data_IF_107247278186
#
_entry.id   IF_107247278186
#
_cell.length_a   1.000
_cell.length_b   1.000
_cell.length_c   1.000
_cell.angle_alpha   90.00
_cell.angle_beta   90.00
_cell.angle_gamma   90.00
#
_symmetry.space_group_name_H-M   'P 1'
#
loop_
_entity.id
_entity.type
_entity.pdbx_description
1 polymer ?
#
# COMPACT_ATOMS: atom_id res chain seq x y z
N UNK A 1 14.00 -4.52 16.42
CA UNK A 1 11.93 -4.53 16.25
C UNK A 1 12.21 -3.76 15.41
N UNK A 2 11.41 -4.43 14.46
CA UNK A 2 10.75 -3.59 13.09
C UNK A 2 9.90 -2.57 13.31
N UNK A 3 10.27 -1.48 13.16
CA UNK A 3 9.29 0.11 13.13
C UNK A 3 8.01 -0.46 11.92
N UNK A 4 6.83 0.45 12.70
CA UNK A 4 5.95 0.53 11.77
C UNK A 4 5.99 1.32 10.20
N UNK A 5 5.72 1.00 9.18
CA UNK A 5 6.27 1.05 8.40
C UNK A 5 5.95 3.09 8.12
N UNK A 6 6.93 3.92 8.02
CA UNK A 6 7.06 5.28 8.47
C UNK A 6 6.05 6.47 7.71
N UNK A 7 6.23 5.97 6.52
CA UNK A 7 5.33 6.30 5.12
C UNK A 7 3.72 6.43 5.78
N UNK A 8 3.64 5.50 7.07
CA UNK A 8 2.36 6.15 7.12
C UNK A 8 1.76 7.69 7.98
N UNK A 9 2.91 8.35 8.05
CA UNK A 9 2.84 9.98 8.52
C UNK A 9 2.75 10.81 7.39
N UNK A 10 1.78 11.51 7.48
CA UNK A 10 1.29 12.64 6.53
C UNK A 10 3.02 13.34 6.24
N UNK A 11 3.80 14.06 6.96
CA UNK A 11 4.51 14.70 7.40
C UNK A 11 5.98 13.94 6.50
N UNK A 12 5.96 12.95 7.14
CA UNK A 12 6.88 12.20 5.96
C UNK A 12 6.85 11.64 4.89
N UNK A 13 5.41 11.55 4.20
CA UNK A 13 5.40 11.54 2.35
C UNK A 13 6.14 12.90 1.69
N UNK A 14 5.10 14.17 2.99
CA UNK A 14 5.27 15.04 1.83
C UNK A 14 7.02 15.91 2.01
N UNK A 15 7.76 15.09 3.22
CA UNK A 15 9.27 15.25 2.73
C UNK A 15 9.79 14.08 2.11
N UNK A 16 9.42 12.88 2.07
CA UNK A 16 10.24 12.30 0.17
C UNK A 16 9.37 12.48 -0.48
N UNK A 17 8.18 13.13 -1.01
CA UNK A 17 8.23 13.50 -2.15
C UNK A 17 8.83 14.92 -2.55
N UNK A 18 9.13 15.58 -1.40
CA UNK A 18 10.59 17.11 -2.04
C UNK A 18 11.70 16.40 -2.35
N UNK A 19 11.69 15.22 -1.52
CA UNK A 19 13.39 14.90 -1.70
C UNK A 19 13.50 14.08 -2.94
N UNK A 20 12.88 13.37 -3.26
CA UNK A 20 12.55 12.34 -4.68
C UNK A 20 11.94 13.49 -5.77
N UNK A 21 11.26 14.67 -5.61
CA UNK A 21 11.44 15.66 -6.73
C UNK A 21 12.46 16.39 -7.14
N UNK A 22 13.28 17.01 -5.48
CA UNK A 22 14.47 17.94 -6.13
C UNK A 22 15.83 17.25 -6.29
N UNK A 23 15.98 15.58 -6.26
CA UNK A 23 16.86 14.86 -6.84
C UNK A 23 16.93 14.59 -8.30
N UNK A 24 15.86 15.05 -9.10
CA UNK A 24 15.87 14.80 -10.25
C UNK A 24 15.47 15.82 -11.14
N UNK A 25 14.39 16.42 -11.11
CA UNK A 25 13.78 17.84 -11.29
C UNK A 25 12.48 17.24 -12.37
N UNK A 26 11.35 16.50 -12.03
CA UNK A 26 11.25 15.37 -13.40
C UNK A 26 9.90 16.50 -13.66
N UNK A 27 9.96 15.99 -15.18
CA UNK A 27 8.76 16.61 -16.00
C UNK A 27 7.78 15.82 -16.11
N UNK A 28 6.62 16.31 -16.52
CA UNK A 28 4.91 15.64 -16.84
C UNK A 28 5.32 14.42 -17.55
N UNK A 29 4.99 13.67 -18.05
CA UNK A 29 5.39 12.23 -18.75
C UNK A 29 6.41 11.22 -18.22
N UNK A 30 7.25 11.64 -17.24
CA UNK A 30 7.87 10.88 -16.03
C UNK A 30 7.19 10.07 -15.09
N UNK A 31 7.68 8.95 -14.67
CA UNK A 31 7.40 8.12 -13.44
C UNK A 31 8.99 7.98 -12.56
N UNK A 32 8.99 8.26 -11.43
CA UNK A 32 10.55 8.05 -10.36
C UNK A 32 10.05 7.02 -9.76
N UNK A 33 10.69 6.46 -9.51
CA UNK A 33 10.74 5.08 -8.08
C UNK A 33 11.76 5.38 -7.22
N UNK A 34 11.39 5.19 -6.20
CA UNK A 34 12.21 5.42 -5.30
C UNK A 34 12.68 4.49 -4.12
N UNK A 35 13.51 4.27 -3.84
CA UNK A 35 13.75 3.18 -2.36
C UNK A 35 14.25 3.90 -1.58
N UNK A 36 12.91 4.21 -0.36
CA UNK A 36 13.82 4.57 0.19
C UNK A 36 13.69 3.86 2.19
N UNK A 37 14.62 3.89 2.59
CA UNK A 37 15.56 3.74 3.84
C UNK A 37 13.77 3.64 5.07
N UNK A 38 13.72 2.77 5.64
CA UNK A 38 12.82 3.04 6.92
C UNK A 38 13.92 3.27 8.00
N UNK A 39 15.09 3.39 8.13
CA UNK A 39 15.83 3.57 9.38
C UNK A 39 15.94 5.26 8.97
N UNK A 40 16.67 5.74 8.01
CA UNK A 40 17.51 7.04 7.91
C UNK A 40 16.37 8.20 7.22
N UNK A 41 14.89 7.74 6.77
CA UNK A 41 13.83 8.46 5.93
C UNK A 41 14.48 9.40 4.71
N UNK A 42 15.81 8.44 4.09
CA UNK A 42 16.59 9.01 2.91
C UNK A 42 16.44 8.01 1.65
N UNK A 43 16.28 8.44 0.47
CA UNK A 43 16.45 7.64 -1.13
C UNK A 43 17.95 7.25 -0.94
N UNK A 44 17.72 5.73 -0.68
CA UNK A 44 18.76 4.81 -1.30
C UNK A 44 19.03 4.41 -2.75
N UNK A 45 18.05 4.92 -3.55
CA UNK A 45 18.12 4.22 -4.83
C UNK A 45 16.90 4.87 -5.61
N UNK A 46 17.22 5.78 -6.53
CA UNK A 46 16.12 6.39 -7.88
C UNK A 46 16.10 5.76 -8.85
N UNK A 47 15.11 5.12 -9.67
CA UNK A 47 15.06 5.38 -11.13
C UNK A 47 13.31 6.21 -11.75
N UNK A 48 14.09 6.67 -12.98
CA UNK A 48 13.17 7.20 -13.97
C UNK A 48 12.37 6.82 -14.66
N UNK A 49 11.19 6.33 -14.66
CA UNK A 49 10.73 5.69 -16.78
C UNK A 49 9.83 6.31 -17.21
N UNK A 50 9.99 6.82 -18.18
CA UNK A 50 8.47 7.20 -19.09
C UNK A 50 7.18 6.65 -17.98
N UNK A 51 6.56 7.94 -18.35
CA UNK A 51 5.15 7.22 -17.63
C UNK A 51 4.19 6.61 -19.09
N UNK A 52 3.88 4.84 -18.26
CA UNK A 52 2.57 4.72 -19.95
C UNK A 52 1.89 5.37 -19.62
N UNK A 53 1.39 5.56 -20.82
CA UNK A 53 -0.07 6.23 -21.35
C UNK A 53 -0.97 4.75 -20.95
N UNK A 54 -1.75 5.66 -19.96
CA UNK A 54 -2.27 4.87 -19.58
C UNK A 54 -4.41 4.69 -20.18
N UNK A 55 -4.61 3.69 -20.96
CA UNK A 55 -5.91 3.89 -21.39
C UNK A 55 -6.44 3.44 -20.47
N UNK A 56 -8.00 3.75 -19.95
CA UNK A 56 -8.55 3.46 -19.63
C UNK A 56 -9.87 3.77 -20.49
N UNK A 57 -10.20 2.62 -20.66
CA UNK A 57 -11.53 3.04 -21.28
C UNK A 57 -12.74 2.91 -19.94
N UNK A 58 -14.02 4.02 -19.60
CA UNK A 58 -14.41 4.39 -18.93
C UNK A 58 -15.26 3.19 -18.26
N UNK A 59 -15.17 2.03 -18.83
CA UNK A 59 -15.98 0.90 -18.22
C UNK A 59 -15.33 -0.22 -18.23
N UNK A 60 -13.93 -0.05 -18.24
CA UNK A 60 -13.04 -1.24 -18.19
C UNK A 60 -12.14 -1.53 -17.62
N UNK A 61 -11.55 -2.46 -17.03
CA UNK A 61 -10.49 -3.09 -16.47
C UNK A 61 -9.36 -2.56 -17.03
N UNK A 62 -8.18 -2.09 -16.38
CA UNK A 62 -6.63 -2.32 -17.62
C UNK A 62 -6.39 -3.89 -18.33
N UNK A 63 -6.49 -4.06 -19.51
CA UNK A 63 -6.06 -5.28 -19.88
C UNK A 63 -4.95 -5.88 -19.45
N UNK A 64 -5.09 -7.05 -19.07
CA UNK A 64 -4.07 -7.85 -18.23
C UNK A 64 -2.58 -7.99 -18.97
N UNK A 65 -2.32 -7.74 -20.03
CA UNK A 65 -1.33 -7.43 -20.82
C UNK A 65 -0.44 -6.14 -20.02
N UNK A 66 -1.03 -4.74 -20.02
CA UNK A 66 -0.70 -3.60 -19.67
C UNK A 66 -0.37 -3.89 -18.27
N UNK A 67 -1.01 -4.18 -17.30
CA UNK A 67 -0.03 -4.66 -15.78
C UNK A 67 0.41 -5.87 -16.16
N UNK A 68 0.86 -6.56 -16.73
CA UNK A 68 1.65 -7.63 -16.71
C UNK A 68 3.11 -7.01 -17.43
N UNK A 69 2.62 -6.63 -18.29
CA UNK A 69 4.04 -5.33 -19.26
C UNK A 69 4.86 -4.49 -17.75
N UNK A 70 3.75 -3.92 -17.66
CA UNK A 70 3.95 -3.27 -16.54
C UNK A 70 5.06 -3.86 -15.07
N UNK A 71 3.99 -4.52 -14.79
CA UNK A 71 4.93 -5.58 -13.19
C UNK A 71 6.17 -6.08 -13.85
N UNK A 72 6.38 -6.76 -15.20
CA UNK A 72 7.76 -7.23 -15.06
C UNK A 72 8.97 -5.99 -15.82
N UNK A 73 8.52 -4.50 -15.78
CA UNK A 73 9.21 -3.43 -15.99
C UNK A 73 9.51 -3.27 -14.40
N UNK A 74 8.46 -2.97 -13.64
CA UNK A 74 8.25 -2.86 -12.22
C UNK A 74 9.79 -3.59 -11.41
N UNK A 75 9.32 -4.65 -11.80
CA UNK A 75 10.29 -6.09 -10.93
C UNK A 75 11.75 -5.81 -11.28
N UNK A 76 11.93 -5.26 -12.57
CA UNK A 76 13.18 -5.16 -13.27
C UNK A 76 13.85 -3.91 -12.24
N UNK A 77 13.01 -2.79 -11.96
CA UNK A 77 13.48 -1.56 -11.60
C UNK A 77 14.00 -1.65 -10.09
N UNK A 78 12.83 -2.78 -9.23
CA UNK A 78 13.25 -2.53 -7.88
C UNK A 78 14.53 -3.61 -7.72
N UNK A 79 14.84 -4.86 -8.97
CA UNK A 79 15.83 -5.37 -8.26
C UNK A 79 17.19 -4.34 -8.63
N UNK A 80 17.46 -3.70 -9.68
CA UNK A 80 18.11 -2.87 -9.96
C UNK A 80 18.24 -2.02 -8.63
N UNK A 81 17.50 -1.32 -8.15
CA UNK A 81 17.25 -0.55 -6.88
C UNK A 81 18.13 -1.34 -5.71
N UNK A 82 17.70 -2.81 -5.77
CA UNK A 82 17.66 -3.40 -4.61
C UNK A 82 19.53 -4.09 -4.69
N UNK A 83 20.34 -3.99 -5.62
CA UNK A 83 21.78 -4.82 -6.55
C UNK A 83 22.47 -3.30 -6.28
N UNK A 84 22.15 -2.21 -6.10
CA UNK A 84 23.17 -0.99 -5.83
C UNK A 84 23.58 -0.76 -4.50
N UNK A 85 25.06 -1.05 -4.44
CA UNK A 85 25.80 -1.67 -3.23
C UNK A 85 26.02 -0.67 -2.53
N UNK A 86 25.06 -0.99 -1.40
CA UNK A 86 26.14 -0.86 -0.15
C UNK A 86 26.74 -2.23 0.51
N UNK A 87 27.30 -3.05 -0.39
CA UNK A 87 27.99 -4.09 -0.41
C UNK A 87 29.94 -3.36 -0.67
N UNK A 88 30.23 -2.65 -0.93
CA UNK A 88 31.38 -1.94 -1.06
C UNK A 88 31.88 -1.73 0.50
N UNK A 89 30.56 -1.18 1.55
CA UNK A 89 31.65 -1.23 3.02
C UNK A 89 31.78 -2.70 3.31
N UNK A 90 32.80 -3.06 3.41
CA UNK A 90 33.01 -4.49 4.16
C UNK A 90 32.89 -4.34 5.48
N UNK A 91 32.19 -5.29 5.99
CA UNK A 91 31.26 -5.02 6.94
C UNK A 91 32.53 -6.78 7.51
N UNK A 92 33.41 -6.01 9.25
CA UNK A 92 34.22 -7.52 9.30
C UNK A 92 33.21 -8.35 10.41
N UNK A 93 32.28 -8.70 10.07
CA UNK A 93 31.58 -9.73 10.67
C UNK A 93 31.94 -11.15 10.75
N UNK A 94 32.97 -11.24 9.81
CA UNK A 94 33.59 -12.65 9.59
C UNK A 94 34.61 -12.47 10.40
N UNK A 95 34.94 -12.45 11.64
CA UNK A 95 36.37 -12.85 11.88
C UNK A 95 36.32 -14.22 12.35
N UNK A 96 37.27 -14.78 11.36
CA UNK A 96 38.32 -15.93 11.57
C UNK A 96 38.50 -15.95 12.97
N UNK A 97 37.91 -16.50 13.90
CA UNK A 97 38.48 -17.70 15.19
C UNK A 97 37.47 -17.93 16.04
N UNK A 98 36.41 -18.65 15.27
CA UNK A 98 36.27 -20.12 16.63
C UNK A 98 35.59 -21.34 15.68
N UNK A 99 36.07 -22.45 15.96
CA UNK A 99 35.41 -23.31 15.79
C UNK A 99 34.46 -24.03 15.20
N UNK A 100 34.45 -24.61 13.71
CA UNK A 100 33.11 -24.82 12.80
C UNK A 100 32.62 -26.16 13.34
N UNK A 101 31.44 -25.63 13.72
CA UNK A 101 30.40 -27.40 14.57
C UNK A 101 29.75 -27.59 13.50
N UNK A 102 29.54 -28.53 12.76
CA UNK A 102 29.37 -28.96 11.66
C UNK A 102 27.81 -29.42 11.71
N UNK A 103 27.24 -29.67 13.82
CA UNK A 103 25.88 -29.64 13.78
C UNK A 103 24.78 -28.98 14.23
N UNK A 104 25.62 -27.42 14.31
CA UNK A 104 24.72 -26.23 14.21
C UNK A 104 23.83 -26.26 13.25
N UNK A 105 23.77 -26.32 11.95
CA UNK A 105 23.08 -26.28 11.32
C UNK A 105 21.77 -26.90 10.84
N UNK A 106 21.53 -27.64 11.73
CA UNK A 106 20.36 -28.93 11.54
C UNK A 106 19.08 -28.17 12.69
N UNK A 107 19.53 -27.04 13.65
CA UNK A 107 18.04 -26.45 14.35
C UNK A 107 18.03 -25.41 14.14
N UNK A 108 18.52 -24.69 12.88
CA UNK A 108 18.73 -23.19 12.74
C UNK A 108 17.34 -23.11 12.13
N UNK A 109 16.52 -22.40 12.50
CA UNK A 109 15.30 -22.27 11.59
C UNK A 109 15.81 -21.71 10.46
N UNK A 110 14.61 -22.63 9.25
CA UNK A 110 14.74 -21.84 7.64
C UNK A 110 14.76 -20.46 7.70
N UNK A 111 15.95 -19.82 7.33
CA UNK A 111 15.27 -18.74 7.24
C UNK A 111 14.38 -18.43 6.26
N UNK A 112 12.86 -17.52 6.35
CA UNK A 112 12.39 -17.68 5.16
C UNK A 112 12.50 -16.77 3.93
N UNK A 113 13.60 -16.37 3.73
CA UNK A 113 14.31 -15.57 2.81
C UNK A 113 13.94 -16.61 1.57
N UNK A 114 12.77 -15.91 0.89
CA UNK A 114 12.26 -16.84 -0.71
C UNK A 114 12.94 -15.71 -1.68
N UNK A 115 14.01 -16.26 -2.27
CA UNK A 115 14.73 -15.67 -3.17
C UNK A 115 15.39 -14.86 -2.83
N UNK A 116 16.49 -14.67 -2.08
CA UNK A 116 17.47 -14.30 -1.69
C UNK A 116 17.74 -12.27 -1.54
N UNK A 117 16.34 -12.23 -1.36
CA UNK A 117 15.65 -10.71 -0.59
C UNK A 117 16.14 -10.63 0.62
N UNK A 118 17.10 -8.76 1.26
CA UNK A 118 17.45 -8.76 2.26
C UNK A 118 15.60 -8.52 2.76
N UNK A 119 15.86 -8.54 4.23
CA UNK A 119 14.85 -8.07 5.49
C UNK A 119 14.37 -6.98 4.65
N UNK A 120 13.02 -6.77 4.77
CA UNK A 120 12.28 -5.54 4.12
C UNK A 120 12.48 -4.23 5.35
N UNK A 121 13.59 -3.34 5.15
CA UNK A 121 14.48 -2.17 5.02
C UNK A 121 14.22 -0.89 4.71
N UNK A 122 13.67 -1.05 3.63
CA UNK A 122 13.12 0.19 2.88
C UNK A 122 11.63 -0.14 2.01
N UNK A 123 10.77 0.79 1.96
CA UNK A 123 10.04 1.28 0.78
C UNK A 123 10.00 1.45 -0.36
N UNK A 124 9.21 0.80 -1.53
CA UNK A 124 9.48 1.74 -2.72
C UNK A 124 8.18 2.92 -2.71
N UNK A 125 8.54 4.02 -3.12
CA UNK A 125 7.41 5.03 -3.58
C UNK A 125 7.48 5.05 -5.06
N UNK A 126 6.34 5.40 -5.47
CA UNK A 126 6.19 5.59 -7.08
C UNK A 126 5.79 7.05 -6.87
N UNK A 127 6.06 7.79 -8.04
CA UNK A 127 5.84 9.09 -8.10
C UNK A 127 5.86 9.39 -9.79
N UNK A 128 4.44 9.52 -9.89
CA UNK A 128 3.51 9.78 -11.49
C UNK A 128 3.86 11.37 -11.59
N UNK A 129 4.26 11.83 -12.21
CA UNK A 129 5.08 13.40 -12.51
C UNK A 129 3.67 13.31 -14.10
N UNK A 130 2.60 14.34 -13.93
CA UNK A 130 2.09 14.72 -15.20
C UNK A 130 1.60 16.02 -14.97
N UNK A 131 0.71 16.37 -16.02
CA UNK A 131 0.28 17.43 -16.14
C UNK A 131 -1.24 17.55 -15.43
N UNK A 132 -2.01 18.32 -15.53
CA UNK A 132 -3.22 18.69 -14.66
C UNK A 132 -3.90 18.66 -13.16
N UNK A 133 -4.70 18.21 -12.84
CA UNK A 133 -4.96 18.08 -11.25
C UNK A 133 -4.23 17.32 -10.39
N UNK A 134 -4.11 17.52 -9.31
CA UNK A 134 -3.31 17.13 -8.05
C UNK A 134 -4.73 15.51 -7.87
N UNK A 135 -4.89 15.05 -8.84
CA UNK A 135 -5.86 13.44 -8.42
C UNK A 135 -5.11 12.25 -9.11
N UNK A 136 -5.81 10.87 -8.41
CA UNK A 136 -5.59 9.84 -8.83
C UNK A 136 -6.52 9.48 -10.02
N UNK A 137 -5.50 8.95 -11.05
CA UNK A 137 -6.13 9.02 -12.74
C UNK A 137 -5.90 7.56 -12.17
N UNK A 138 -6.54 6.92 -14.03
CA UNK A 138 -6.29 5.47 -14.02
C UNK A 138 -4.76 5.32 -14.33
N UNK A 139 -3.50 6.20 -14.29
CA UNK A 139 -2.03 5.74 -14.74
C UNK A 139 -1.82 5.55 -13.13
N UNK A 140 -2.29 5.94 -12.05
CA UNK A 140 -1.52 6.09 -10.67
C UNK A 140 -2.33 4.51 -10.47
N UNK A 141 -3.63 3.78 -10.32
CA UNK A 141 -4.17 2.71 -10.00
C UNK A 141 -3.62 2.14 -11.34
N UNK A 142 -3.10 1.74 -12.63
CA UNK A 142 -2.33 1.25 -12.97
C UNK A 142 -1.04 0.52 -12.21
N UNK A 143 -0.26 1.57 -11.91
CA UNK A 143 1.26 1.21 -11.40
C UNK A 143 0.87 0.40 -9.72
N UNK A 144 0.11 1.13 -9.17
CA UNK A 144 -0.95 0.16 -8.00
C UNK A 144 -1.14 -1.24 -8.72
N UNK A 145 -1.97 -1.35 -9.40
CA UNK A 145 -1.35 -2.53 -9.88
C UNK A 145 -0.70 -3.57 -10.13
N UNK A 146 -0.04 -3.06 -11.14
CA UNK A 146 1.63 -4.12 -11.38
C UNK A 146 1.94 -4.05 -10.55
N UNK A 147 2.61 -3.12 -9.71
CA UNK A 147 3.29 -3.72 -8.23
C UNK A 147 2.27 -4.44 -7.21
N UNK A 148 1.18 -4.25 -7.21
CA UNK A 148 0.30 -5.65 -6.77
C UNK A 148 0.31 -6.92 -7.48
N UNK A 149 0.63 -7.17 -8.20
CA UNK A 149 0.94 -8.70 -9.34
C UNK A 149 1.79 -8.75 -9.51
N UNK A 150 2.99 -7.75 -8.76
CA UNK A 150 4.52 -8.15 -8.34
C UNK A 150 4.76 -9.28 -7.81
N UNK A 151 4.32 -10.72 -8.02
CA UNK A 151 4.40 -11.28 -7.21
C UNK A 151 5.57 -11.82 -6.08
N UNK A 152 6.91 -11.12 -6.86
CA UNK A 152 8.03 -11.44 -5.94
C UNK A 152 8.47 -10.45 -4.79
N UNK A 153 7.87 -9.17 -5.23
CA UNK A 153 7.75 -7.75 -4.55
C UNK A 153 7.03 -7.92 -3.19
N UNK A 154 5.60 -8.45 -3.27
CA UNK A 154 4.20 -8.30 -2.76
C UNK A 154 4.45 -8.47 -1.34
N UNK A 155 5.24 -9.48 -1.10
CA UNK A 155 5.45 -9.69 0.42
C UNK A 155 6.45 -9.22 1.15
N UNK A 156 7.05 -8.08 0.35
CA UNK A 156 7.92 -7.52 1.18
C UNK A 156 8.53 -6.12 0.83
N UNK A 157 7.42 -5.49 -0.21
CA UNK A 157 8.11 -4.18 -0.03
C UNK A 157 6.48 -3.16 -0.34
N UNK A 158 6.45 -2.57 1.03
CA UNK A 158 5.62 -1.62 0.40
C UNK A 158 5.41 -0.52 -0.76
N UNK A 159 4.70 -0.71 -1.60
CA UNK A 159 4.52 0.37 -2.97
C UNK A 159 3.34 1.38 -2.73
N UNK A 160 3.77 2.31 -2.93
CA UNK A 160 2.94 3.78 -2.51
C UNK A 160 2.93 4.29 -3.59
N UNK A 161 2.27 4.73 -4.12
CA UNK A 161 1.60 5.64 -5.39
C UNK A 161 1.56 6.78 -5.67
N UNK A 162 1.65 7.49 -5.80
CA UNK A 162 1.43 9.01 -6.17
C UNK A 162 1.58 9.83 -7.26
N UNK A 163 0.68 10.55 -7.29
CA UNK A 163 0.48 11.69 -8.73
C UNK A 163 1.00 12.77 -8.16
N UNK A 164 1.95 13.53 -8.75
CA UNK A 164 2.29 14.98 -8.72
C UNK A 164 2.41 15.37 -9.84
N UNK A 165 1.86 16.98 -9.80
CA UNK A 165 1.31 17.71 -10.79
C UNK A 165 1.95 19.06 -10.39
N UNK A 166 2.04 20.32 -11.52
CA UNK A 166 1.98 21.75 -10.72
C UNK A 166 1.03 22.00 -9.78
N UNK A 167 -0.10 21.48 -9.66
CA UNK A 167 -0.84 21.68 -8.66
C UNK A 167 -1.21 21.01 -7.64
N UNK A 168 0.10 20.72 -7.25
CA UNK A 168 0.22 20.02 -5.91
C UNK A 168 0.23 18.00 -6.21
N UNK A 169 0.13 17.43 -5.05
CA UNK A 169 0.08 16.07 -5.25
C UNK A 169 -1.38 15.37 -4.33
N UNK A 170 -1.50 14.16 -5.08
CA UNK A 170 -2.30 12.96 -4.80
C UNK A 170 -2.06 11.67 -4.27
N UNK A 171 -2.21 10.65 -2.97
CA UNK A 171 -1.32 9.83 -2.52
C UNK A 171 -2.78 8.68 -3.10
N UNK A 172 -2.66 7.05 -3.47
CA UNK A 172 -3.58 5.88 -3.68
C UNK A 172 -4.17 5.54 -2.14
N UNK A 173 -3.00 5.15 -1.60
CA UNK A 173 -4.15 4.26 -0.36
C UNK A 173 -4.63 4.54 0.52
N UNK A 174 -4.63 6.04 1.01
CA UNK A 174 -5.43 6.63 1.86
C UNK A 174 -6.03 8.58 1.44
N UNK A 175 -5.84 8.48 -0.06
CA UNK A 175 -6.16 9.41 -0.16
C UNK A 175 -5.70 10.48 0.04
N UNK A 176 -4.84 10.51 0.25
CA UNK A 176 -3.43 12.23 1.35
C UNK A 176 -3.73 12.88 -0.45
N UNK A 177 -3.84 14.13 -0.18
CA UNK A 177 -3.12 15.10 -1.04
C UNK A 177 -2.78 16.46 -0.65
N UNK A 178 -1.96 17.53 -0.96
CA UNK A 178 -1.69 18.42 -0.41
C UNK A 178 -1.32 19.39 -1.92
N UNK A 179 -0.91 20.45 -1.81
CA UNK A 179 -1.17 21.87 -2.72
C UNK A 179 0.75 21.58 -3.03
N UNK A 180 1.72 21.28 -1.94
CA UNK A 180 2.87 21.08 -1.87
C UNK A 180 3.76 19.77 -1.09
N UNK A 181 4.17 19.21 -2.04
CA UNK A 181 5.36 19.45 -3.23
C UNK A 181 4.66 19.15 -4.42
N UNK A 182 4.80 20.37 -5.85
CA UNK A 182 4.63 20.12 -6.47
C UNK A 182 5.24 20.27 -7.82
N UNK A 183 4.94 20.21 -9.29
CA UNK A 183 6.01 20.51 -9.85
C UNK A 183 6.41 21.54 -10.49
N UNK A 184 7.27 21.47 -10.53
CA UNK A 184 8.08 23.20 -11.79
C UNK A 184 6.79 23.63 -13.00
N UNK A 185 6.07 24.45 -13.27
CA UNK A 185 5.97 24.45 -14.57
C UNK A 185 7.36 24.93 -15.67
N UNK A 186 6.84 24.49 -17.03
CA UNK A 186 7.84 24.97 -18.13
C UNK A 186 7.84 26.21 -18.13
N UNK A 187 6.44 27.05 -17.63
CA UNK A 187 6.90 28.14 -17.64
C UNK A 187 7.16 29.25 -16.77
N UNK A 188 7.28 28.28 -15.63
CA UNK A 188 8.20 29.28 -14.69
C UNK A 188 9.42 29.21 -14.46
N UNK A 189 9.95 27.88 -15.13
CA UNK A 189 11.58 28.30 -15.26
C UNK A 189 11.83 29.46 -16.65
N UNK A 190 12.09 30.34 -15.77
CA UNK A 190 12.87 31.44 -16.40
C UNK A 190 13.95 30.82 -17.84
N UNK A 191 13.87 31.60 -19.02
CA UNK A 191 13.87 31.44 -20.08
C UNK A 191 16.13 31.20 -20.11
N UNK A 192 16.94 30.09 -19.23
CA UNK A 192 18.02 29.87 -19.23
C UNK A 192 18.87 31.02 -18.76
N UNK A 193 18.53 32.32 -18.12
CA UNK A 193 19.38 33.63 -17.82
C UNK A 193 20.34 33.36 -16.83
N UNK A 194 21.58 32.57 -17.03
CA UNK A 194 22.34 32.03 -16.16
C UNK A 194 22.20 32.26 -14.52
N UNK A 195 22.13 31.41 -13.77
CA UNK A 195 21.60 31.25 -12.46
C UNK A 195 22.53 32.02 -11.38
N UNK A 196 22.24 32.79 -10.40
CA UNK A 196 22.60 32.94 -9.03
C UNK A 196 21.83 32.08 -8.22
N UNK A 197 22.24 31.43 -7.22
CA UNK A 197 22.15 30.75 -6.19
C UNK A 197 20.67 31.70 -4.85
N UNK A 198 19.58 30.93 -4.78
CA UNK A 198 19.05 30.98 -3.68
C UNK A 198 17.60 31.63 -4.03
N UNK A 199 16.73 30.85 -4.31
CA UNK A 199 15.32 30.39 -4.13
C UNK A 199 14.90 30.66 -2.82
N UNK A 200 14.60 31.48 -1.97
CA UNK A 200 14.30 31.33 -0.43
C UNK A 200 13.39 30.32 -0.22
N UNK A 201 13.29 29.33 0.56
CA UNK A 201 12.47 28.72 1.65
C UNK A 201 11.36 29.56 2.02
N UNK A 202 10.04 29.07 1.89
CA UNK A 202 9.10 30.01 3.37
C UNK A 202 9.69 29.64 4.36
N UNK A 203 9.55 30.53 5.14
CA UNK A 203 9.58 30.58 6.50
C UNK A 203 9.43 29.62 7.51
N UNK A 204 9.90 28.71 8.31
CA UNK A 204 9.85 27.84 8.86
C UNK A 204 9.17 28.18 10.73
N UNK A 205 9.05 29.25 11.00
CA UNK A 205 7.91 30.02 12.09
C UNK A 205 6.81 29.71 12.05
N UNK A 206 6.28 28.63 11.78
CA UNK A 206 4.64 28.05 11.77
C UNK A 206 5.21 27.30 13.07
N UNK A 207 5.11 27.44 14.28
CA UNK A 207 5.34 26.92 15.21
C UNK A 207 4.76 25.74 15.69
N UNK A 208 5.00 24.05 15.51
CA UNK A 208 4.21 23.01 15.84
C UNK A 208 3.44 22.86 17.05
N UNK A 209 2.34 22.66 16.50
CA UNK A 209 1.25 22.30 17.91
C UNK A 209 1.68 20.84 19.05
N UNK A 210 1.50 21.24 20.02
CA UNK A 210 2.05 20.26 20.78
C UNK A 210 1.26 19.02 20.65
N UNK A 211 2.11 17.95 20.06
CA UNK A 211 2.00 16.55 19.87
C UNK A 211 2.05 15.94 21.47
N UNK A 212 0.90 16.29 22.07
CA UNK A 212 0.61 14.89 23.28
C UNK A 212 -0.19 13.71 22.53
N UNK A 213 0.28 12.61 23.37
CA UNK A 213 -0.26 11.31 23.22
C UNK A 213 -0.10 10.56 21.52
N UNK A 214 1.44 10.14 21.36
CA UNK A 214 1.40 8.87 20.83
C UNK A 214 1.18 7.85 21.39
N UNK A 215 0.22 6.71 20.81
CA UNK A 215 -0.03 5.70 21.07
C UNK A 215 1.22 4.84 20.89
N UNK A 216 1.73 3.82 22.14
CA UNK A 216 2.56 3.07 21.99
C UNK A 216 2.10 1.60 21.25
N UNK A 217 2.88 1.00 20.48
CA UNK A 217 3.11 -0.24 20.16
C UNK A 217 4.10 -0.83 19.29
N UNK A 218 5.59 -1.27 19.86
CA UNK A 218 5.76 -2.32 20.08
C UNK A 218 4.81 -3.61 19.41
N UNK A 219 5.79 -4.56 18.87
CA UNK A 219 5.00 -5.67 18.12
C UNK A 219 3.96 -6.15 18.86
N UNK A 220 3.27 -5.69 17.86
CA UNK A 220 1.36 -5.03 18.73
C UNK A 220 0.71 -6.33 18.58
N UNK A 221 0.44 -7.02 19.86
CA UNK A 221 -0.84 -7.76 20.10
C UNK A 221 -1.63 -7.06 19.26
N UNK A 222 -2.46 -7.99 18.44
CA UNK A 222 -3.33 -8.10 17.39
C UNK A 222 -4.58 -7.79 18.41
N UNK A 223 -5.57 -6.77 18.23
CA UNK A 223 -6.35 -6.19 18.80
C UNK A 223 -7.56 -7.37 19.17
N UNK A 224 -8.08 -8.03 20.30
CA UNK A 224 -9.40 -8.96 19.83
C UNK A 224 -10.25 -8.05 19.15
N UNK A 225 -11.06 -9.15 18.69
CA UNK A 225 -12.23 -9.16 17.83
C UNK A 225 -13.29 -8.79 18.78
N UNK A 226 -14.21 -7.53 18.03
CA UNK A 226 -15.33 -7.30 19.00
C UNK A 226 -16.71 -8.48 18.76
N UNK A 227 -17.09 -8.35 19.91
CA UNK A 227 -18.35 -9.00 20.39
C UNK A 227 -18.91 -9.64 19.34
N UNK A 228 -19.23 -9.14 18.44
CA UNK A 228 -20.04 -8.83 17.11
C UNK A 228 -19.55 -8.78 16.00
N UNK A 229 -18.31 -8.50 15.90
CA UNK A 229 -17.32 -8.84 14.52
C UNK A 229 -17.18 -9.92 13.96
N UNK A 230 -17.44 -10.32 12.61
CA UNK A 230 -17.60 -10.95 12.12
C UNK A 230 -15.78 -10.91 11.27
N UNK A 231 -15.31 -12.36 10.70
CA UNK A 231 -13.81 -12.68 10.50
C UNK A 231 -13.38 -11.55 9.38
N UNK A 232 -14.50 -11.05 8.42
CA UNK A 232 -14.03 -10.31 7.11
C UNK A 232 -14.21 -8.81 7.79
N UNK A 233 -15.36 -8.64 8.64
CA UNK A 233 -15.03 -7.56 9.58
C UNK A 233 -13.91 -6.90 10.18
N UNK A 234 -14.01 -7.54 11.43
CA UNK A 234 -11.97 -8.05 11.74
C UNK A 234 -11.12 -7.90 10.81
N UNK A 235 -10.93 -8.80 9.78
CA UNK A 235 -9.98 -8.36 8.84
C UNK A 235 -10.18 -7.24 8.05
N UNK A 236 -11.44 -6.65 7.52
CA UNK A 236 -10.61 -5.41 7.00
C UNK A 236 -10.22 -4.21 8.28
N UNK A 237 -10.94 -4.15 9.17
CA UNK A 237 -10.71 -3.38 10.51
C UNK A 237 -9.32 -3.59 10.64
N UNK A 238 -8.55 -4.62 11.11
CA UNK A 238 -7.26 -4.91 11.47
C UNK A 238 -6.64 -4.27 9.84
N UNK A 239 -6.62 -4.76 9.01
CA UNK A 239 -5.97 -4.18 7.89
C UNK A 239 -6.27 -2.91 7.33
N UNK A 240 -6.72 -1.66 8.07
CA UNK A 240 -7.17 -0.36 8.08
C UNK A 240 -5.91 -0.16 9.12
N UNK A 241 -5.40 -0.63 9.99
CA UNK A 241 -4.43 -0.33 11.22
C UNK A 241 -2.76 -1.12 11.27
N UNK A 242 -2.86 -2.39 10.52
CA UNK A 242 -1.88 -2.73 10.51
C UNK A 242 -1.75 -3.72 8.75
N UNK A 243 -0.50 -3.78 8.33
CA UNK A 243 -0.15 -4.25 7.27
C UNK A 243 -0.02 -5.41 7.01
N UNK A 244 -0.71 -6.18 5.94
CA UNK A 244 -0.72 -7.35 5.81
C UNK A 244 0.76 -7.70 5.76
N UNK A 245 1.08 -9.21 6.36
CA UNK A 245 2.10 -10.05 6.43
C UNK A 245 2.43 -11.26 5.16
N UNK A 246 1.75 -11.01 4.18
CA UNK A 246 1.90 -12.28 3.18
C UNK A 246 1.15 -13.44 3.33
N UNK A 247 0.29 -13.51 4.87
CA UNK A 247 0.17 -14.60 5.23
C UNK A 247 -1.11 -14.43 6.01
N UNK A 248 -1.66 -15.35 6.36
CA UNK A 248 -3.09 -15.48 6.81
C UNK A 248 -2.81 -14.72 8.61
N UNK A 249 -1.89 -14.66 9.12
CA UNK A 249 -1.86 -14.14 10.83
C UNK A 249 -2.89 -13.62 11.58
N UNK A 250 -3.72 -11.84 10.46
CA UNK A 250 -5.13 -11.82 11.24
C UNK A 250 -6.53 -13.04 11.25
N UNK A 251 -6.45 -13.55 10.26
CA UNK A 251 -7.46 -14.47 10.23
C UNK A 251 -6.93 -15.68 11.10
N UNK A 252 -6.07 -15.91 11.02
CA UNK A 252 -5.67 -17.29 12.21
C UNK A 252 -6.12 -16.46 13.61
N UNK A 253 -5.39 -15.69 14.01
CA UNK A 253 -5.62 -14.68 15.24
C UNK A 253 -6.85 -14.61 15.79
N UNK A 254 -8.07 -14.32 14.56
CA UNK A 254 -9.68 -14.19 14.68
C UNK A 254 -10.19 -15.49 15.08
N UNK A 255 -9.18 -16.53 14.51
CA UNK A 255 -9.45 -17.90 14.82
C UNK A 255 -9.65 -18.66 16.31
N UNK A 256 -8.23 -17.79 16.41
CA UNK A 256 -7.73 -18.32 17.85
C UNK A 256 -8.41 -18.07 18.94
N UNK A 257 -8.63 -16.37 18.84
CA UNK A 257 -9.63 -15.66 19.82
C UNK A 257 -11.08 -15.88 19.75
N UNK A 258 -11.89 -16.05 18.87
CA UNK A 258 -13.10 -15.88 18.63
C UNK A 258 -13.86 -17.20 18.38
N UNK A 259 -13.13 -18.01 17.43
CA UNK A 259 -13.81 -18.96 16.87
C UNK A 259 -12.68 -20.33 16.74
N UNK A 260 -12.50 -21.12 17.80
CA UNK A 260 -10.94 -21.56 17.73
C UNK A 260 -12.07 -23.03 17.14
N UNK A 261 -12.96 -23.17 17.39
CA UNK A 261 -14.03 -24.27 16.47
C UNK A 261 -13.21 -24.77 14.61
N UNK A 262 -13.08 -23.72 14.45
CA UNK A 262 -13.46 -22.85 12.99
C UNK A 262 -11.96 -23.91 12.21
N UNK A 263 -11.36 -25.05 12.44
CA UNK A 263 -10.04 -25.55 12.55
C UNK A 263 -9.68 -25.69 10.87
N UNK A 264 -10.98 -25.74 9.98
CA UNK A 264 -11.04 -25.43 8.33
C UNK A 264 -11.01 -24.29 7.92
N UNK A 265 -10.71 -22.89 8.53
CA UNK A 265 -10.99 -21.49 8.37
C UNK A 265 -9.81 -21.37 7.06
N UNK A 266 -8.95 -21.83 7.27
CA UNK A 266 -7.50 -21.15 6.79
C UNK A 266 -7.65 -21.78 5.23
N UNK A 267 -8.20 -23.32 4.75
CA UNK A 267 -8.69 -24.19 4.16
C UNK A 267 -9.95 -23.35 2.98
N UNK A 268 -10.65 -22.84 3.92
CA UNK A 268 -11.74 -22.32 3.38
C UNK A 268 -11.86 -20.79 2.58
N UNK A 269 -10.80 -20.52 3.01
CA UNK A 269 -9.85 -18.63 2.71
C UNK A 269 -9.29 -19.07 1.28
N UNK A 270 -8.65 -20.30 1.53
CA UNK A 270 -8.10 -20.29 0.16
C UNK A 270 -8.74 -21.14 -0.75
N UNK A 271 -9.49 -21.51 -0.56
CA UNK A 271 -10.84 -21.79 -1.36
C UNK A 271 -11.84 -20.70 -2.04
N UNK A 272 -11.55 -19.42 -1.24
CA UNK A 272 -12.07 -18.77 -1.75
C UNK A 272 -11.68 -18.00 -2.59
N UNK A 273 -10.37 -18.40 -2.86
CA UNK A 273 -9.36 -17.39 -3.53
C UNK A 273 -8.62 -16.80 -2.48
N UNK A 274 -8.41 -16.63 -1.33
CA UNK A 274 -7.59 -15.78 -0.77
C UNK A 274 -6.46 -16.40 -0.81
N UNK A 275 -4.72 -15.51 -0.50
CA UNK A 275 -4.22 -16.29 0.04
C UNK A 275 -2.46 -15.98 0.98
N UNK A 276 -3.31 -14.26 1.57
CA UNK A 276 -3.38 -13.58 2.47
C UNK A 276 -4.22 -13.08 3.12
N UNK A 277 -4.58 -12.27 4.18
CA UNK A 277 -4.98 -11.76 4.88
C UNK A 277 -5.68 -10.74 3.88
N UNK A 278 -4.80 -10.19 3.52
CA UNK A 278 -5.42 -8.96 2.33
C UNK A 278 -6.27 -9.39 1.18
N UNK A 279 -5.91 -10.61 0.46
CA UNK A 279 -6.64 -11.13 -0.91
C UNK A 279 -8.50 -11.72 0.20
N UNK A 280 -8.64 -11.82 1.25
CA UNK A 280 -9.97 -12.16 2.01
C UNK A 280 -10.58 -11.15 1.33
N UNK A 281 -10.15 -9.59 1.33
CA UNK A 281 -10.58 -8.07 1.25
C UNK A 281 -10.57 -7.92 -0.33
N UNK A 282 -9.72 -8.15 -1.22
CA UNK A 282 -9.56 -7.95 -2.59
C UNK A 282 -10.05 -8.67 -3.38
N UNK A 283 -9.97 -10.25 -3.60
CA UNK A 283 -9.62 -11.57 -3.90
C UNK A 283 -10.73 -12.41 -3.47
N UNK A 284 -11.64 -12.58 -2.33
CA UNK A 284 -12.10 -13.86 -1.68
C UNK A 284 -13.63 -13.18 -1.86
N UNK A 285 -13.82 -12.25 -1.38
CA UNK A 285 -15.02 -11.90 -0.79
C UNK A 285 -15.24 -9.88 -1.28
N UNK A 286 -16.29 -9.24 -1.10
CA UNK A 286 -16.80 -7.81 -1.23
C UNK A 286 -17.80 -7.29 -0.80
N UNK A 287 -17.49 -6.12 -0.12
CA UNK A 287 -18.03 -5.70 1.02
C UNK A 287 -19.29 -5.13 -0.01
N UNK A 288 -20.69 -5.59 0.44
CA UNK A 288 -21.99 -5.18 -0.25
C UNK A 288 -22.26 -3.49 0.54
N UNK A 289 -22.72 -2.63 -0.33
CA UNK A 289 -22.98 -1.92 0.20
C UNK A 289 -24.69 -2.24 0.33
N UNK A 290 -25.50 -1.89 1.57
CA UNK A 290 -26.62 -1.67 1.67
C UNK A 290 -27.66 -1.09 0.18
N UNK A 291 -28.37 -1.86 0.08
CA UNK A 291 -29.00 -1.03 -1.28
C UNK A 291 -30.10 -0.42 -0.49
N UNK A 292 -30.18 1.24 -0.72
CA UNK A 292 -30.99 2.08 -0.32
C UNK A 292 -32.38 2.03 -1.32
N UNK A 293 -33.84 1.78 -0.48
CA UNK A 293 -34.88 1.75 -1.90
C UNK A 293 -35.59 2.85 -1.23
N UNK A 294 -35.83 4.17 -2.48
CA UNK A 294 -36.94 5.14 -2.29
C UNK A 294 -37.83 4.54 -3.22
N UNK A 295 -38.74 5.16 -2.46
CA UNK A 295 -40.40 5.40 -2.63
C UNK A 295 -40.03 6.38 -4.35
N UNK A 296 -40.61 5.90 -5.67
CA UNK A 296 -40.37 6.63 -6.68
C UNK A 296 -41.45 7.15 -7.05
N UNK A 297 -42.64 7.34 -6.46
CA UNK A 297 -44.01 8.04 -6.76
C UNK A 297 -45.01 7.81 -5.55
N UNK A 298 -46.09 8.14 -5.48
CA UNK A 298 -47.17 7.75 -4.03
C UNK A 298 -47.98 6.65 -4.76
N UNK A 299 -47.63 6.13 -5.77
CA UNK A 299 -47.37 4.41 -6.31
C UNK A 299 -47.87 3.40 -6.10
N UNK A 300 -46.64 3.14 -5.13
CA UNK A 300 -46.00 2.47 -3.91
C UNK A 300 -45.14 1.59 -5.14
N UNK A 301 -44.26 1.93 -6.10
CA UNK A 301 -43.40 1.88 -6.78
C UNK A 301 -41.77 2.18 -6.17
N UNK A 302 -41.10 1.11 -5.66
CA UNK A 302 -40.04 1.22 -4.62
C UNK A 302 -38.89 0.74 -6.07
N UNK A 303 -37.70 2.00 -6.15
CA UNK A 303 -36.95 2.02 -6.78
C UNK A 303 -35.41 1.33 -6.23
N UNK A 304 -35.16 0.74 -6.64
CA UNK A 304 -33.28 0.56 -6.03
C UNK A 304 -32.70 1.66 -6.81
N UNK A 305 -32.43 2.53 -5.53
CA UNK A 305 -31.37 3.97 -5.77
C UNK A 305 -29.98 3.31 -5.50
N UNK A 306 -29.46 2.59 -6.65
CA UNK A 306 -27.97 2.04 -6.67
C UNK A 306 -27.01 3.02 -7.27
N UNK A 307 -25.73 3.77 -6.80
CA UNK A 307 -24.86 3.27 -5.71
C UNK A 307 -24.45 4.96 -5.64
N UNK A 308 -23.95 4.99 -4.23
CA UNK A 308 -22.52 5.94 -4.16
C UNK A 308 -23.35 7.87 -4.09
N UNK A 309 -24.37 7.77 -2.86
CA UNK A 309 -24.06 9.51 -2.51
C UNK A 309 -22.69 8.95 -1.60
N UNK A 310 -22.22 10.05 -1.14
CA UNK A 310 -20.97 10.03 -0.21
C UNK A 310 -20.72 9.15 0.53
N UNK A 311 -19.91 8.69 1.10
CA UNK A 311 -19.64 7.40 2.24
C UNK A 311 -20.02 8.15 3.26
N UNK A 312 -21.85 7.82 3.62
CA UNK A 312 -21.74 8.41 4.92
C UNK A 312 -21.48 7.38 5.97
N UNK A 313 -20.47 8.41 6.31
CA UNK A 313 -19.53 7.85 7.54
C UNK A 313 -20.39 7.72 8.73
N UNK A 314 -20.80 7.11 9.89
CA UNK A 314 -20.27 5.43 10.02
C UNK A 314 -20.87 4.61 9.26
N UNK A 315 -19.96 3.75 8.90
CA UNK A 315 -20.58 2.26 8.25
C UNK A 315 -21.50 1.57 9.06
N UNK A 316 -23.08 0.78 8.16
CA UNK A 316 -23.12 -0.55 9.88
C UNK A 316 -22.28 -0.91 10.34
N UNK A 317 -22.17 -0.88 11.95
CA UNK A 317 -21.79 -2.15 12.22
C UNK A 317 -21.86 -3.69 11.79
N UNK A 318 -20.94 -4.38 11.88
CA UNK A 318 -20.80 -5.72 11.94
C UNK A 318 -22.58 -6.30 11.81
N UNK A 319 -23.00 -7.27 11.20
CA UNK A 319 -24.87 -7.75 11.15
C UNK A 319 -24.62 -9.01 11.61
N UNK A 320 -24.07 -10.04 12.52
CA UNK A 320 -23.64 -11.17 12.56
C UNK A 320 -24.10 -11.37 14.33
N UNK A 321 -25.27 -11.66 13.81
CA UNK A 321 -25.65 -12.39 15.98
C UNK A 321 -24.88 -13.81 16.30
N UNK A 322 -23.63 -14.21 16.00
CA UNK A 322 -23.24 -15.33 16.47
C UNK A 322 -21.23 -15.40 17.10
N UNK A 323 -21.40 -14.75 18.20
CA UNK A 323 -20.44 -14.93 19.12
C UNK A 323 -19.30 -15.60 18.95
N UNK A 324 -19.12 -16.82 17.31
CA UNK A 324 -18.19 -17.68 16.91
C UNK A 324 -18.45 -18.10 15.90
N UNK A 325 -19.14 -17.23 15.09
CA UNK A 325 -18.93 -17.92 13.67
C UNK A 325 -17.80 -17.27 12.77
N UNK A 326 -17.25 -18.20 11.99
CA UNK A 326 -15.93 -17.86 11.31
C UNK A 326 -16.83 -17.77 9.61
N UNK A 327 -17.58 -17.66 10.15
CA UNK A 327 -18.39 -17.45 8.42
C UNK A 327 -18.56 -15.13 8.15
N UNK A 328 -18.51 -15.13 6.82
CA UNK A 328 -18.69 -13.39 6.80
C UNK A 328 -20.12 -13.19 6.78
N UNK A 329 -20.25 -12.28 7.51
CA UNK A 329 -21.68 -11.17 7.79
C UNK A 329 -22.30 -10.57 6.15
N UNK A 330 -24.22 -10.72 6.35
CA UNK A 330 -24.67 -10.35 5.13
C UNK A 330 -24.05 -8.90 4.74
N UNK A 331 -22.96 -8.08 5.29
CA UNK A 331 -22.45 -7.25 4.36
C UNK A 331 -21.00 -7.35 3.54
N UNK A 332 -21.54 -9.22 3.55
CA UNK A 332 -20.20 -9.17 2.57
C UNK A 332 -20.72 -10.66 1.52
N UNK A 333 -20.06 -10.14 0.47
CA UNK A 333 -20.50 -10.99 -0.69
C UNK A 333 -18.90 -11.80 -1.33
N UNK A 334 -19.23 -13.06 -1.45
CA UNK A 334 -18.25 -14.21 -2.41
C UNK A 334 -18.06 -13.49 -3.46
N UNK A 335 -16.92 -12.92 -4.26
CA UNK A 335 -16.77 -12.75 -5.40
C UNK A 335 -16.74 -14.25 -6.38
N UNK A 336 -17.28 -13.92 -7.49
CA UNK A 336 -17.35 -15.52 -8.42
C UNK A 336 -15.87 -15.91 -8.81
N UNK A 337 -15.23 -16.78 -8.25
CA UNK A 337 -14.19 -17.30 -9.23
C UNK A 337 -14.42 -16.72 -10.74
N UNK A 338 -13.94 -16.11 -11.64
CA UNK A 338 -13.73 -16.25 -12.72
C UNK A 338 -12.71 -17.29 -13.25
N UNK A 339 -13.68 -18.04 -13.96
CA UNK A 339 -12.58 -19.45 -14.49
C UNK A 339 -11.87 -18.66 -16.13
N UNK A 340 -10.68 -18.78 -15.59
CA UNK A 340 -9.32 -18.88 -16.06
C UNK A 340 -9.33 -20.33 -17.49
#
# INVERSE_FOLDING_TARGET
>A
MPTLPRLLYAESRQKVLVDVLQSTRPRPGQTLIARISHHADRIEGLRVIPTPDAHLAPSESFPDDDVRHLSQLLRAVARDLIRQPDAEQESPWWHDDEEYDPWARRSAPISPHVDGWPPVTSDLVTVVCREGDAKVTPAEILFYWAWRYSEALTGHLQAEVYAVTPHGWAGLAEGACGSYPALVRETDLAPDDGLPPGIHNPDPSSAPLPVDALPTALAGVLPEAQSQECINCYVHRMLGRFTCAGDFRIALHYRDTRAPGAKALENRLRNAGATCDCEIISAAWKRERPRRYEPEHPAGIWRVVDRAGPLTLPWPGCKQGGSRSSQPCVLWRRRKRISV
#
